data_IF_675099484642
#
_entry.id   IF_675099484642
#
_cell.length_a   1.000
_cell.length_b   1.000
_cell.length_c   1.000
_cell.angle_alpha   90.00
_cell.angle_beta   90.00
_cell.angle_gamma   90.00
#
_symmetry.space_group_name_H-M   'P 1'
#
loop_
_entity.id
_entity.type
_entity.pdbx_description
1 polymer ?
#
# COMPACT_ATOMS: atom_id res chain seq x y z
N UNK A 1 -20.76 -20.30 30.22
CA UNK A 1 -21.29 -20.76 29.10
C UNK A 1 -20.74 -20.38 27.99
N UNK A 2 -20.22 -21.12 27.12
CA UNK A 2 -19.89 -20.58 25.79
C UNK A 2 -20.60 -20.47 25.09
N UNK A 3 -21.42 -19.68 24.31
CA UNK A 3 -21.84 -19.09 23.46
C UNK A 3 -21.47 -19.56 21.90
N UNK A 4 -21.88 -20.52 20.96
CA UNK A 4 -21.47 -20.27 19.83
C UNK A 4 -22.55 -19.68 19.17
N UNK A 5 -22.28 -18.83 17.95
CA UNK A 5 -23.47 -17.67 17.39
C UNK A 5 -23.51 -18.39 15.56
N UNK A 6 -21.90 -18.79 15.82
CA UNK A 6 -22.19 -19.49 13.72
C UNK A 6 -21.30 -20.51 13.98
N UNK A 7 -21.24 -21.23 13.19
CA UNK A 7 -19.67 -22.80 12.75
C UNK A 7 -19.29 -21.44 11.29
N UNK A 8 -17.64 -21.73 11.28
CA UNK A 8 -17.63 -20.57 10.24
C UNK A 8 -16.25 -22.32 10.07
N UNK A 9 -16.08 -21.98 8.79
CA UNK A 9 -14.53 -23.71 8.39
C UNK A 9 -13.64 -22.65 7.92
N UNK A 10 -12.54 -22.97 8.15
CA UNK A 10 -11.07 -22.44 7.52
C UNK A 10 -10.81 -23.07 6.10
N UNK A 11 -9.47 -22.77 5.51
CA UNK A 11 -8.52 -23.74 4.50
C UNK A 11 -8.06 -24.79 5.20
N UNK A 12 -8.07 -24.82 6.48
CA UNK A 12 -7.54 -26.44 6.91
C UNK A 12 -8.52 -27.77 6.88
N UNK A 13 -9.87 -26.63 6.83
CA UNK A 13 -11.13 -27.72 7.27
C UNK A 13 -11.76 -28.21 5.86
N UNK A 14 -11.29 -27.74 4.81
CA UNK A 14 -12.17 -27.59 3.34
C UNK A 14 -10.99 -27.94 2.41
N UNK A 15 -11.89 -28.58 1.04
CA UNK A 15 -10.75 -28.60 0.21
C UNK A 15 -11.77 -28.38 -1.47
N UNK A 16 -11.06 -27.29 -2.31
CA UNK A 16 -11.77 -27.28 -3.49
C UNK A 16 -12.12 -28.53 -4.51
N UNK A 17 -13.58 -28.51 -4.88
CA UNK A 17 -13.76 -29.63 -5.76
C UNK A 17 -13.28 -28.71 -7.45
N UNK A 18 -12.58 -29.76 -7.83
CA UNK A 18 -12.07 -29.59 -9.23
C UNK A 18 -13.23 -29.99 -10.29
N UNK A 19 -13.20 -28.50 -11.06
CA UNK A 19 -14.22 -28.78 -11.89
C UNK A 19 -13.82 -28.76 -13.23
N UNK A 20 -14.96 -28.48 -14.23
CA UNK A 20 -14.91 -28.51 -16.00
C UNK A 20 -14.57 -27.21 -16.13
N UNK A 21 -13.16 -26.62 -16.48
CA UNK A 21 -12.71 -25.28 -16.76
C UNK A 21 -12.83 -25.27 -19.04
N UNK A 22 -13.60 -24.24 -18.64
CA UNK A 22 -13.13 -23.79 -20.85
C UNK A 22 -12.64 -22.46 -20.90
N UNK A 23 -11.66 -21.89 -19.55
CA UNK A 23 -10.91 -20.83 -19.79
C UNK A 23 -9.73 -21.50 -19.56
N UNK A 24 -8.90 -20.52 -20.11
CA UNK A 24 -7.58 -20.45 -19.91
C UNK A 24 -6.92 -19.50 -18.75
N UNK A 25 -5.57 -19.32 -18.03
CA UNK A 25 -5.29 -18.32 -17.04
C UNK A 25 -5.32 -17.14 -17.79
N UNK A 26 -4.95 -16.91 -18.87
CA UNK A 26 -4.98 -15.50 -19.62
C UNK A 26 -6.78 -14.83 -19.60
N UNK A 27 -7.39 -15.24 -19.44
CA UNK A 27 -8.78 -15.09 -20.06
C UNK A 27 -9.29 -15.00 -18.79
N UNK A 28 -8.50 -15.29 -17.62
CA UNK A 28 -8.86 -14.66 -15.98
C UNK A 28 -8.74 -13.76 -15.61
N UNK A 29 -9.73 -12.68 -15.30
CA UNK A 29 -9.54 -11.39 -14.10
C UNK A 29 -9.61 -11.74 -12.83
N UNK A 30 -8.86 -11.33 -12.23
CA UNK A 30 -8.33 -11.44 -10.46
C UNK A 30 -8.98 -9.93 -10.28
N UNK A 31 -9.77 -9.05 -10.53
CA UNK A 31 -10.62 -7.61 -10.30
C UNK A 31 -11.68 -8.58 -9.60
N UNK A 32 -11.42 -7.27 -8.47
CA UNK A 32 -12.28 -7.46 -7.28
C UNK A 32 -13.01 -6.46 -5.84
N UNK A 33 -13.86 -6.64 -5.47
CA UNK A 33 -14.08 -5.18 -5.07
C UNK A 33 -14.23 -5.47 -3.74
N UNK A 34 -13.57 -4.82 -2.67
CA UNK A 34 -13.32 -4.62 -1.41
C UNK A 34 -14.13 -3.97 -0.53
N UNK A 35 -14.80 -2.85 -0.89
CA UNK A 35 -15.87 -2.12 -0.44
C UNK A 35 -16.76 -1.29 -1.34
N UNK A 36 -17.76 -1.03 -1.75
CA UNK A 36 -18.79 -0.29 -2.38
C UNK A 36 -18.48 0.52 -3.04
N UNK A 37 -16.96 1.59 -2.69
CA UNK A 37 -16.40 2.38 -3.18
C UNK A 37 -14.64 2.04 -3.90
N UNK A 38 -14.49 0.60 -3.40
CA UNK A 38 -12.89 0.37 -3.60
C UNK A 38 -12.97 -0.69 -4.56
N UNK A 39 -12.22 -0.70 -5.75
CA UNK A 39 -11.88 -1.64 -6.19
C UNK A 39 -10.52 -2.39 -6.45
N UNK A 40 -10.30 -3.45 -6.73
CA UNK A 40 -8.83 -3.85 -6.76
C UNK A 40 -8.82 -4.84 -7.88
N UNK A 41 -7.29 -4.81 -8.85
CA UNK A 41 -6.83 -5.54 -9.72
C UNK A 41 -5.90 -6.74 -9.15
N UNK A 42 -5.79 -6.92 -8.10
CA UNK A 42 -5.69 -8.25 -7.51
C UNK A 42 -6.02 -8.56 -5.81
N UNK A 43 -6.77 -9.64 -5.46
CA UNK A 43 -7.25 -9.84 -4.37
C UNK A 43 -6.01 -9.63 -3.57
N UNK A 44 -5.56 -9.13 -2.85
CA UNK A 44 -4.30 -9.10 -2.22
C UNK A 44 -4.64 -7.53 -1.23
N UNK A 45 -4.97 -8.14 -0.11
CA UNK A 45 -4.66 -6.85 1.31
C UNK A 45 -3.98 -7.40 1.59
N UNK A 46 -3.11 -6.08 2.11
CA UNK A 46 -2.12 -6.47 3.56
C UNK A 46 -2.32 -6.36 5.08
N UNK A 47 -2.27 -6.97 6.32
CA UNK A 47 -2.61 -6.92 7.65
C UNK A 47 -1.87 -5.66 8.18
N UNK A 48 -3.32 -5.06 8.54
CA UNK A 48 -2.77 -3.92 9.51
C UNK A 48 -1.69 -4.72 10.82
N UNK A 49 -0.68 -4.88 10.35
CA UNK A 49 0.35 -5.09 11.75
C UNK A 49 1.52 -4.45 11.88
N UNK A 50 2.27 -4.00 12.87
CA UNK A 50 3.66 -3.03 13.04
C UNK A 50 4.23 -4.16 12.54
N UNK A 51 5.18 -3.91 12.05
CA UNK A 51 6.36 -3.88 11.15
C UNK A 51 6.35 -4.46 9.83
N UNK A 52 5.14 -5.14 9.20
CA UNK A 52 4.38 -5.96 8.54
C UNK A 52 3.99 -4.06 7.25
N UNK A 53 3.00 -3.84 7.61
CA UNK A 53 2.43 -2.53 6.65
C UNK A 53 2.61 -1.53 7.08
N UNK A 54 3.60 -1.04 6.94
CA UNK A 54 3.94 0.24 6.70
C UNK A 54 4.08 1.01 4.80
N UNK A 55 4.53 2.34 4.90
CA UNK A 55 4.35 2.78 3.44
C UNK A 55 4.86 1.83 2.16
N UNK A 56 6.00 1.69 2.65
CA UNK A 56 7.17 0.27 1.64
C UNK A 56 5.76 -0.75 1.33
N UNK A 57 5.39 -1.06 2.15
CA UNK A 57 4.58 -2.35 1.48
C UNK A 57 3.38 -1.65 1.20
N UNK A 58 2.82 -0.86 1.40
CA UNK A 58 1.52 -0.14 0.69
C UNK A 58 1.54 0.44 -0.55
N UNK A 59 2.69 0.95 -0.41
CA UNK A 59 3.48 1.12 -2.39
C UNK A 59 3.29 -0.12 -3.11
N UNK A 60 4.39 -0.93 -2.09
CA UNK A 60 4.54 -2.30 -3.52
C UNK A 60 3.66 -2.84 -3.68
N UNK A 61 2.38 -3.15 -3.00
CA UNK A 61 1.19 -3.42 -2.75
C UNK A 61 0.21 -2.80 -3.78
N UNK A 62 0.62 -1.07 -3.56
CA UNK A 62 -0.40 -0.52 -4.42
C UNK A 62 -0.17 -0.60 -6.60
N UNK A 63 1.13 -0.68 -6.51
CA UNK A 63 1.52 -1.01 -7.68
C UNK A 63 1.18 -2.29 -8.80
N UNK A 64 0.52 -3.43 -7.76
CA UNK A 64 0.42 -4.49 -7.71
C UNK A 64 -0.97 -4.59 -8.03
N UNK A 65 -1.29 -3.57 -8.00
CA UNK A 65 -3.02 -3.50 -7.70
C UNK A 65 -3.70 -3.91 -6.65
N UNK A 66 -3.22 -4.24 -5.94
CA UNK A 66 -3.45 -4.35 -4.33
C UNK A 66 -3.39 -3.35 -3.42
N UNK A 67 -3.92 -3.64 -2.18
CA UNK A 67 -3.94 -2.60 -1.27
C UNK A 67 -3.36 -2.73 -0.15
N UNK A 68 -2.55 -1.63 0.90
CA UNK A 68 -2.17 -2.19 1.92
C UNK A 68 -3.07 -1.45 3.43
N UNK A 69 -2.48 -1.81 4.45
CA UNK A 69 -3.73 -1.23 5.42
C UNK A 69 -2.68 -0.99 6.54
N UNK A 70 -2.26 0.60 6.51
CA UNK A 70 -1.11 1.00 7.60
C UNK A 70 -1.86 0.68 9.47
N UNK A 71 -1.02 -0.12 9.96
CA UNK A 71 -1.42 -0.24 11.53
C UNK A 71 -1.38 0.85 11.95
N UNK A 72 -1.97 0.67 13.06
CA UNK A 72 -2.30 1.57 14.27
C UNK A 72 -0.99 1.61 15.70
N UNK A 73 0.01 1.50 15.52
CA UNK A 73 1.00 0.64 16.70
C UNK A 73 1.58 1.75 16.69
N UNK A 74 1.89 3.54 15.90
CA UNK A 74 2.67 4.11 16.11
C UNK A 74 1.71 5.79 16.56
N UNK A 75 2.50 6.95 16.90
CA UNK A 75 1.30 7.84 16.81
C UNK A 75 0.50 8.51 15.92
N UNK A 76 -0.25 8.86 15.69
CA UNK A 76 -1.29 9.30 15.19
C UNK A 76 -0.62 10.59 13.76
N UNK A 77 0.25 10.85 14.48
CA UNK A 77 1.11 11.84 13.63
C UNK A 77 1.83 10.90 12.22
N UNK A 78 2.87 10.39 13.25
CA UNK A 78 3.52 9.06 12.75
C UNK A 78 2.22 8.48 11.20
N UNK A 79 1.03 8.28 12.01
CA UNK A 79 0.50 6.71 10.91
C UNK A 79 0.16 8.29 9.26
N UNK A 80 -0.49 9.38 10.17
CA UNK A 80 -0.21 10.35 8.57
C UNK A 80 0.78 10.47 7.90
N UNK A 81 1.94 10.61 8.41
CA UNK A 81 2.84 10.33 8.08
C UNK A 81 3.50 9.19 6.51
N UNK A 82 3.00 8.11 7.05
CA UNK A 82 2.98 7.18 6.11
C UNK A 82 1.79 7.24 5.21
N UNK A 83 0.75 7.31 5.38
CA UNK A 83 -0.45 7.59 4.42
C UNK A 83 -0.11 8.69 3.56
N UNK A 84 0.73 9.87 4.37
CA UNK A 84 1.08 10.95 3.12
C UNK A 84 2.28 10.25 2.36
N UNK A 85 2.74 9.64 2.74
CA UNK A 85 4.03 8.84 1.85
C UNK A 85 3.91 7.78 0.48
N UNK A 86 2.51 7.54 1.35
CA UNK A 86 1.79 6.18 0.18
C UNK A 86 1.38 7.37 -0.56
N UNK A 87 0.28 8.06 -0.63
CA UNK A 87 -0.64 8.72 -1.15
C UNK A 87 0.19 10.14 -2.33
N UNK A 88 1.50 10.47 -1.54
CA UNK A 88 2.22 10.91 -2.34
C UNK A 88 3.44 10.82 -3.52
N UNK A 89 3.16 8.87 -3.24
CA UNK A 89 3.83 8.26 -4.10
C UNK A 89 3.66 7.92 -5.06
N UNK A 90 3.13 8.71 -6.51
CA UNK A 90 3.49 8.49 -7.99
C UNK A 90 4.21 8.41 -8.32
N UNK A 91 4.78 7.03 -9.65
CA UNK A 91 5.94 7.15 -10.11
C UNK A 91 5.74 8.01 -11.54
N UNK A 92 6.92 8.76 -11.39
CA UNK A 92 7.02 10.01 -12.47
C UNK A 92 6.73 11.15 -11.91
N UNK A 93 5.67 11.81 -11.06
CA UNK A 93 4.94 12.80 -10.58
C UNK A 93 4.77 13.56 -9.06
N UNK A 94 5.80 13.98 -8.75
CA UNK A 94 5.71 15.05 -7.34
C UNK A 94 4.41 15.71 -7.67
N UNK A 95 3.07 15.49 -6.97
CA UNK A 95 2.48 16.70 -7.21
C UNK A 95 2.48 17.31 -6.29
N UNK A 96 2.98 17.53 -5.34
CA UNK A 96 3.33 18.29 -4.10
C UNK A 96 4.71 18.95 -4.20
N UNK A 97 5.72 19.49 -5.01
CA UNK A 97 7.12 19.38 -4.97
C UNK A 97 7.49 19.92 -3.95
N UNK A 98 8.38 20.26 -3.25
CA UNK A 98 9.41 20.79 -1.99
C UNK A 98 9.79 22.10 -3.08
N UNK A 99 9.41 23.12 -3.28
CA UNK A 99 9.59 24.36 -3.46
C UNK A 99 10.20 25.51 -2.89
N UNK A 100 11.61 25.66 -3.82
CA UNK A 100 12.52 26.95 -3.32
C UNK A 100 12.48 28.10 -3.88
N UNK A 101 12.27 29.16 -3.69
CA UNK A 101 12.34 30.32 -4.25
C UNK A 101 13.91 30.44 -4.48
N UNK A 102 13.93 30.82 -6.42
CA UNK A 102 15.49 30.52 -7.23
C UNK A 102 16.46 31.56 -6.35
N UNK A 103 15.96 32.85 -5.79
CA UNK A 103 16.57 33.48 -4.67
C UNK A 103 17.17 33.06 -3.16
N UNK A 104 16.38 32.18 -2.75
CA UNK A 104 17.06 31.38 -1.53
C UNK A 104 18.26 30.66 -1.74
N UNK A 105 19.23 31.32 -0.66
CA UNK A 105 20.74 30.75 -0.17
C UNK A 105 20.42 29.34 0.06
N UNK A 106 21.71 28.44 0.18
CA UNK A 106 21.43 27.07 0.39
C UNK A 106 21.22 26.89 2.16
N UNK A 107 22.05 27.80 2.81
CA UNK A 107 21.71 27.56 4.63
C UNK A 107 19.90 27.58 5.35
N UNK A 108 19.19 27.77 4.88
CA UNK A 108 17.74 28.07 4.89
C UNK A 108 17.30 26.44 4.14
N UNK A 109 17.82 25.85 3.24
CA UNK A 109 17.67 24.83 2.67
C UNK A 109 17.50 23.61 3.55
N UNK A 110 18.97 23.25 4.24
CA UNK A 110 19.64 22.39 5.44
C UNK A 110 18.38 22.16 6.08
N UNK A 111 18.23 23.15 6.97
CA UNK A 111 17.04 23.24 8.09
C UNK A 111 15.71 23.00 7.27
N UNK A 112 15.28 22.53 6.40
CA UNK A 112 13.84 21.93 6.41
C UNK A 112 13.80 20.75 6.03
N UNK A 113 14.74 20.01 6.83
CA UNK A 113 15.11 18.14 6.17
C UNK A 113 14.86 17.60 5.06
N UNK A 114 15.15 18.67 3.91
CA UNK A 114 15.53 17.95 3.15
C UNK A 114 17.01 17.38 2.56
N UNK A 115 16.72 16.28 3.35
CA UNK A 115 17.65 15.37 2.34
C UNK A 115 17.15 14.73 1.00
N UNK A 116 18.11 15.29 0.31
CA UNK A 116 18.38 15.55 -0.82
C UNK A 116 19.10 14.33 -1.07
N UNK A 117 18.41 13.20 -1.89
CA UNK A 117 19.31 11.49 -2.01
C UNK A 117 20.30 12.29 -3.46
N UNK A 118 21.46 11.80 -2.27
CA UNK A 118 22.75 11.78 -2.96
C UNK A 118 23.07 10.79 -3.87
N UNK A 119 22.35 10.25 -4.60
CA UNK A 119 22.32 9.48 -5.76
C UNK A 119 23.62 9.96 -6.85
N UNK A 120 24.40 9.60 -6.61
CA UNK A 120 25.74 10.41 -7.38
C UNK A 120 25.16 10.00 -9.40
N UNK A 121 25.31 10.55 -9.82
CA UNK A 121 25.11 10.57 -11.26
C UNK A 121 26.85 9.98 -11.41
N UNK A 122 26.39 8.50 -11.78
CA UNK A 122 27.70 8.30 -12.38
C UNK A 122 27.83 8.41 -13.94
N UNK A 123 28.73 9.20 -14.47
CA UNK A 123 28.42 9.27 -16.18
C UNK A 123 28.73 8.50 -16.89
#
# INVERSE_FOLDING_TARGET
>A
MLRIEQEALTFDDVLLLPGLSQITAKDVSTQTVLSKNISMNIPLVSAAMDTVTESKLAIALAQEGGIGIIHKSMSATDQAREVWNVKKYESGVVKNPFTIDASASLRPVSYTHLTLPTTGIVG
#
